data_IF_606185026217
#
_entry.id   IF_606185026217
#
_cell.length_a   1.000
_cell.length_b   1.000
_cell.length_c   1.000
_cell.angle_alpha   90.00
_cell.angle_beta   90.00
_cell.angle_gamma   90.00
#
_symmetry.space_group_name_H-M   'P 1'
#
loop_
_entity.id
_entity.type
_entity.pdbx_description
1 polymer ?
#
# COMPACT_ATOMS: atom_id res chain seq x y z
N UNK A 1 71.58 -4.42 41.81
CA UNK A 1 72.12 -4.49 40.31
C UNK A 1 71.25 -3.37 39.66
N UNK A 2 71.81 -2.09 39.15
CA UNK A 2 71.53 -1.11 38.68
C UNK A 2 70.46 -1.41 37.41
N UNK A 3 70.20 0.08 37.38
CA UNK A 3 68.83 0.75 37.02
C UNK A 3 68.30 1.35 35.95
N UNK A 4 67.14 2.34 35.47
CA UNK A 4 67.30 3.32 34.97
C UNK A 4 66.57 3.14 33.40
N UNK A 5 66.23 3.80 32.65
CA UNK A 5 65.71 5.10 32.14
C UNK A 5 63.94 5.32 31.74
N UNK A 6 63.39 6.06 31.87
CA UNK A 6 63.16 7.58 31.45
C UNK A 6 63.37 7.92 29.83
N UNK A 7 63.03 8.85 29.27
CA UNK A 7 62.86 9.49 28.16
C UNK A 7 61.72 9.65 27.36
N UNK A 8 60.80 10.38 27.17
CA UNK A 8 60.82 11.72 26.46
C UNK A 8 60.40 11.54 24.96
N UNK A 9 59.65 12.60 24.95
CA UNK A 9 59.10 13.67 23.12
C UNK A 9 57.35 13.23 22.81
N UNK A 10 56.88 14.52 23.12
CA UNK A 10 57.54 15.76 22.48
C UNK A 10 57.67 15.66 21.01
N UNK A 11 56.59 16.49 20.23
CA UNK A 11 55.78 18.16 20.48
C UNK A 11 55.32 17.52 18.53
N UNK A 12 53.42 18.24 18.74
CA UNK A 12 53.83 19.13 18.05
C UNK A 12 53.88 19.17 16.60
N UNK A 13 52.86 19.20 15.39
CA UNK A 13 52.52 20.84 15.06
C UNK A 13 51.35 20.53 14.16
N UNK A 14 50.13 21.72 14.22
CA UNK A 14 49.68 22.64 13.53
C UNK A 14 49.38 22.20 12.66
N UNK A 15 47.83 21.89 11.62
CA UNK A 15 46.82 22.90 11.44
C UNK A 15 47.12 23.22 9.57
N UNK A 16 46.55 24.05 9.31
CA UNK A 16 45.51 23.47 8.34
C UNK A 16 45.78 24.06 6.94
N UNK A 17 44.64 23.80 5.70
CA UNK A 17 44.28 24.99 5.15
C UNK A 17 43.83 24.66 3.55
N UNK A 18 42.79 25.36 3.51
CA UNK A 18 41.30 25.21 2.56
C UNK A 18 42.21 25.47 0.71
N UNK A 19 41.48 24.91 0.13
CA UNK A 19 41.59 25.68 -1.47
C UNK A 19 40.31 25.47 -2.63
N UNK A 20 39.46 26.01 -2.52
CA UNK A 20 38.35 25.69 -3.79
C UNK A 20 39.11 25.35 -4.69
N UNK A 21 39.15 24.74 -6.08
CA UNK A 21 38.63 25.03 -7.81
C UNK A 21 38.09 24.65 -8.23
N UNK A 22 37.46 25.35 -9.35
CA UNK A 22 36.34 25.32 -10.38
C UNK A 22 36.31 24.22 -11.63
N UNK A 23 35.29 24.20 -11.67
CA UNK A 23 35.33 22.72 -13.01
C UNK A 23 35.80 23.00 -14.67
N UNK A 24 37.10 22.93 -15.51
CA UNK A 24 37.74 23.14 -16.39
C UNK A 24 36.76 22.42 -17.50
N UNK A 25 36.38 23.06 -18.45
CA UNK A 25 36.08 22.96 -20.14
C UNK A 25 37.57 21.81 -20.47
N UNK A 26 36.94 20.60 -21.38
CA UNK A 26 37.96 19.96 -22.15
C UNK A 26 37.30 18.87 -23.14
N UNK A 27 36.67 18.96 -24.22
CA UNK A 27 37.54 18.97 -25.62
C UNK A 27 37.51 17.35 -26.13
N UNK A 28 36.59 17.09 -26.41
CA UNK A 28 36.45 15.90 -26.66
C UNK A 28 36.57 15.62 -28.31
N UNK A 29 37.34 14.34 -29.26
CA UNK A 29 38.10 14.99 -30.41
C UNK A 29 36.85 14.34 -31.14
N UNK A 30 36.82 14.58 -32.69
CA UNK A 30 36.32 13.94 -33.82
C UNK A 30 36.55 12.46 -34.18
N UNK A 31 35.30 12.06 -34.07
CA UNK A 31 35.52 10.64 -35.14
C UNK A 31 34.47 10.94 -36.15
N UNK A 32 34.78 10.86 -37.63
CA UNK A 32 33.39 10.71 -38.66
C UNK A 32 33.29 9.47 -38.92
N UNK A 33 31.67 9.34 -39.38
CA UNK A 33 31.33 8.53 -40.06
C UNK A 33 30.01 9.21 -40.54
N UNK A 34 29.75 9.15 -41.50
CA UNK A 34 28.58 9.93 -42.15
C UNK A 34 27.39 8.86 -42.11
N UNK A 35 26.52 9.23 -41.67
CA UNK A 35 24.91 8.55 -42.32
C UNK A 35 23.68 9.46 -42.44
N UNK A 36 23.17 9.39 -43.92
CA UNK A 36 22.40 10.12 -44.29
C UNK A 36 21.22 10.04 -44.03
N UNK A 37 20.64 11.37 -42.83
CA UNK A 37 19.20 11.45 -42.63
C UNK A 37 17.89 11.83 -44.50
N UNK A 38 17.45 10.88 -44.15
CA UNK A 38 16.28 11.37 -45.50
C UNK A 38 14.86 11.73 -45.25
N UNK A 39 14.32 13.01 -44.97
CA UNK A 39 13.27 13.57 -43.99
C UNK A 39 12.38 13.18 -44.79
N UNK A 40 11.32 12.23 -44.42
CA UNK A 40 9.89 12.03 -44.81
C UNK A 40 9.24 12.27 -43.85
N UNK A 41 8.40 13.86 -44.21
CA UNK A 41 7.51 14.27 -43.64
C UNK A 41 5.98 14.06 -44.78
N UNK A 42 5.61 12.53 -44.05
CA UNK A 42 4.20 11.98 -44.23
C UNK A 42 3.05 12.11 -43.03
N UNK A 43 2.56 13.64 -42.54
CA UNK A 43 1.19 13.30 -41.65
C UNK A 43 -0.07 12.97 -42.54
N UNK A 44 -0.61 12.10 -41.93
CA UNK A 44 -1.85 11.51 -42.24
C UNK A 44 -2.67 12.14 -40.78
N UNK A 45 -3.96 12.95 -40.64
CA UNK A 45 -4.66 13.27 -40.02
C UNK A 45 -5.54 11.78 -39.50
N UNK A 46 -5.84 11.64 -38.45
CA UNK A 46 -7.04 10.93 -38.12
C UNK A 46 -8.00 11.45 -37.54
N UNK A 47 -8.90 11.43 -37.86
CA UNK A 47 -10.55 11.38 -37.45
C UNK A 47 -10.92 11.34 -36.69
N UNK A 48 -11.85 12.11 -35.45
CA UNK A 48 -12.61 11.96 -34.61
C UNK A 48 -13.46 10.86 -34.61
N UNK A 49 -13.49 9.04 -33.96
CA UNK A 49 -14.16 8.60 -34.23
C UNK A 49 -15.90 8.88 -33.24
N UNK A 50 -16.46 9.34 -33.51
CA UNK A 50 -18.26 9.59 -32.96
C UNK A 50 -18.63 8.38 -32.34
N UNK A 51 -18.77 8.39 -30.73
CA UNK A 51 -19.16 7.33 -29.88
C UNK A 51 -20.19 7.82 -29.93
N UNK A 52 -21.73 6.91 -30.31
CA UNK A 52 -22.93 7.13 -30.61
C UNK A 52 -23.66 6.56 -28.92
N UNK A 53 -23.91 7.84 -28.25
CA UNK A 53 -25.01 6.94 -27.25
C UNK A 53 -26.36 6.45 -27.95
N UNK A 54 -25.99 5.12 -26.74
CA UNK A 54 -27.36 4.37 -26.35
C UNK A 54 -28.01 4.30 -25.31
N UNK A 55 -28.88 4.87 -24.71
CA UNK A 55 -29.66 4.78 -23.92
C UNK A 55 -30.26 3.48 -24.04
N UNK A 56 -29.79 2.27 -23.25
CA UNK A 56 -30.32 1.24 -22.64
C UNK A 56 -30.79 1.23 -21.55
N UNK A 57 -32.07 1.51 -21.02
CA UNK A 57 -32.99 1.56 -20.49
C UNK A 57 -33.08 0.16 -19.60
N UNK A 58 -32.93 -0.57 -18.36
CA UNK A 58 -33.33 -2.29 -18.25
C UNK A 58 -33.02 -2.55 -17.07
N UNK A 59 -33.78 -1.94 -15.62
CA UNK A 59 -34.28 -2.48 -14.85
C UNK A 59 -34.59 -3.30 -14.85
N UNK A 60 -33.80 -4.70 -13.84
CA UNK A 60 -34.51 -6.01 -13.01
C UNK A 60 -34.83 -5.46 -12.04
N UNK A 61 -36.55 -5.65 -11.90
CA UNK A 61 -37.58 -6.16 -10.79
C UNK A 61 -36.87 -7.30 -9.88
N UNK A 62 -36.79 -7.00 -8.29
CA UNK A 62 -37.40 -8.33 -7.66
C UNK A 62 -36.40 -9.32 -7.64
N UNK A 63 -35.30 -10.27 -6.57
CA UNK A 63 -35.92 -11.05 -6.12
C UNK A 63 -35.45 -11.01 -4.37
N UNK A 64 -36.23 -11.44 -3.65
CA UNK A 64 -36.32 -11.62 -2.08
C UNK A 64 -35.28 -11.65 -1.39
N UNK A 65 -35.05 -10.67 -0.08
CA UNK A 65 -34.21 -11.14 0.19
C UNK A 65 -34.96 -11.61 1.71
N UNK A 66 -35.02 -12.96 2.31
CA UNK A 66 -35.66 -13.62 3.25
C UNK A 66 -35.37 -13.02 4.40
N UNK A 67 -35.36 -12.00 5.20
CA UNK A 67 -34.56 -11.72 6.44
C UNK A 67 -35.37 -12.85 7.38
N UNK A 68 -34.30 -13.69 8.21
CA UNK A 68 -34.73 -14.58 8.91
C UNK A 68 -34.58 -13.59 10.50
N UNK A 69 -35.94 -12.78 10.71
CA UNK A 69 -35.80 -12.32 12.11
C UNK A 69 -36.05 -13.11 12.97
N UNK A 70 -35.33 -14.23 13.64
CA UNK A 70 -35.46 -14.71 14.84
C UNK A 70 -35.21 -13.73 16.21
N UNK A 71 -36.43 -13.27 16.74
CA UNK A 71 -36.50 -12.69 18.20
C UNK A 71 -38.17 -12.76 18.50
N UNK A 72 -38.07 -13.41 19.80
CA UNK A 72 -38.69 -13.47 21.14
C UNK A 72 -39.78 -14.65 21.29
N UNK A 73 -39.57 -15.59 21.80
CA UNK A 73 -40.35 -16.18 22.79
C UNK A 73 -39.47 -16.54 24.19
N UNK A 74 -40.10 -15.87 24.99
CA UNK A 74 -39.64 -16.60 27.12
C UNK A 74 -40.56 -17.50 27.09
N UNK A 75 -40.06 -18.81 27.55
CA UNK A 75 -40.65 -19.33 28.27
C UNK A 75 -39.51 -20.26 29.86
N UNK A 76 -40.17 -20.03 30.71
CA UNK A 76 -38.93 -20.68 32.10
C UNK A 76 -39.58 -22.16 32.14
N UNK A 77 -38.61 -22.74 33.23
CA UNK A 77 -38.70 -24.33 33.80
C UNK A 77 -37.68 -25.16 33.00
N UNK A 78 -36.69 -25.70 33.09
CA UNK A 78 -36.83 -26.49 34.54
C UNK A 78 -35.48 -27.11 34.53
N UNK A 79 -34.92 -27.36 35.96
CA UNK A 79 -34.08 -28.35 37.04
C UNK A 79 -32.90 -29.19 35.96
N UNK A 80 -31.33 -29.01 36.21
CA UNK A 80 -30.50 -29.45 36.75
C UNK A 80 -30.53 -31.08 35.24
N UNK A 81 -28.71 -31.17 35.03
CA UNK A 81 -27.89 -31.75 35.83
C UNK A 81 -26.31 -32.25 34.91
N UNK A 82 -25.75 -32.14 35.15
CA UNK A 82 -24.17 -31.91 35.48
C UNK A 82 -23.66 -33.34 33.78
N UNK A 83 -23.11 -32.52 33.03
CA UNK A 83 -22.21 -33.03 32.49
C UNK A 83 -20.85 -31.85 31.87
N UNK A 84 -20.18 -32.21 32.30
CA UNK A 84 -18.33 -31.68 32.29
C UNK A 84 -18.01 -32.08 30.52
N UNK A 85 -18.30 -30.75 29.74
CA UNK A 85 -17.64 -31.24 28.49
C UNK A 85 -17.04 -29.66 28.00
N UNK A 86 -15.66 -29.30 28.20
CA UNK A 86 -15.36 -28.23 27.71
C UNK A 86 -15.35 -28.51 26.30
N UNK A 87 -16.75 -27.84 25.84
CA UNK A 87 -17.05 -27.62 24.19
C UNK A 87 -15.84 -26.46 24.15
N UNK A 88 -14.95 -27.24 22.78
CA UNK A 88 -13.87 -27.06 22.14
C UNK A 88 -14.53 -25.47 21.31
N UNK A 89 -14.91 -24.49 22.10
CA UNK A 89 -15.45 -22.97 21.33
C UNK A 89 -14.19 -22.79 20.43
N UNK A 90 -14.36 -23.25 19.00
CA UNK A 90 -13.46 -23.08 17.94
C UNK A 90 -13.38 -21.59 18.24
N UNK A 91 -12.73 -20.66 18.11
CA UNK A 91 -12.74 -19.04 18.17
C UNK A 91 -13.44 -18.62 16.81
N UNK A 92 -14.70 -18.49 16.64
CA UNK A 92 -15.27 -17.85 15.37
C UNK A 92 -14.09 -16.66 15.10
N UNK A 93 -13.42 -16.74 14.20
CA UNK A 93 -12.61 -15.35 13.67
C UNK A 93 -13.70 -14.73 13.31
N UNK A 94 -14.08 -13.96 13.34
CA UNK A 94 -14.97 -12.80 13.01
C UNK A 94 -13.96 -12.41 11.86
N UNK A 95 -14.61 -12.60 10.74
CA UNK A 95 -13.61 -12.05 9.48
C UNK A 95 -14.49 -10.58 9.53
N UNK A 96 -13.93 -9.69 9.40
CA UNK A 96 -14.55 -8.16 9.71
C UNK A 96 -14.15 -7.70 8.11
N UNK A 97 -15.23 -7.91 7.52
CA UNK A 97 -15.08 -7.05 5.90
C UNK A 97 -15.82 -5.33 6.30
N UNK A 98 -15.52 -5.40 7.12
CA UNK A 98 -15.42 -3.46 7.40
C UNK A 98 -14.16 -2.99 7.81
N UNK A 99 -13.57 -2.46 6.13
CA UNK A 99 -12.63 -1.52 6.40
C UNK A 99 -11.05 -2.22 5.72
N UNK A 100 -10.87 -1.12 4.16
CA UNK A 100 -9.63 -1.70 4.00
C UNK A 100 -8.23 -1.08 4.94
N UNK A 101 -7.55 -2.03 4.71
CA UNK A 101 -6.56 -2.07 5.73
C UNK A 101 -5.36 -2.95 4.97
N UNK A 102 -4.58 -2.82 6.04
CA UNK A 102 -3.09 -3.38 5.45
C UNK A 102 -2.65 -4.74 5.93
N UNK A 103 -1.86 -5.90 5.92
CA UNK A 103 -1.82 -6.96 6.57
C UNK A 103 -0.20 -6.00 7.81
N UNK A 104 -0.29 -6.44 8.86
CA UNK A 104 0.34 -6.55 9.96
C UNK A 104 1.66 -6.44 9.54
N UNK A 105 2.25 -7.29 9.19
CA UNK A 105 3.71 -7.55 8.60
C UNK A 105 4.29 -6.60 8.28
N UNK A 106 3.84 -5.57 7.65
CA UNK A 106 4.40 -4.36 6.73
C UNK A 106 4.28 -3.37 7.89
N UNK A 107 3.26 -3.64 8.85
CA UNK A 107 3.35 -2.44 10.11
C UNK A 107 4.00 -2.54 11.19
N UNK A 108 4.98 -3.85 11.37
CA UNK A 108 5.51 -4.32 12.72
C UNK A 108 6.91 -3.02 12.74
N UNK A 109 7.06 -2.43 11.82
CA UNK A 109 7.94 -1.37 12.42
C UNK A 109 7.32 -0.01 12.62
N UNK A 110 6.21 0.28 12.82
CA UNK A 110 5.45 1.18 13.09
C UNK A 110 5.01 1.39 14.86
N UNK A 111 4.88 2.09 15.73
CA UNK A 111 4.34 2.57 17.08
C UNK A 111 2.88 2.01 16.58
N UNK A 112 2.11 1.59 17.98
CA UNK A 112 0.86 1.29 18.22
C UNK A 112 -0.31 2.32 17.90
N UNK A 113 0.75 3.88 18.17
CA UNK A 113 0.00 5.01 18.18
C UNK A 113 -0.67 5.74 16.94
N UNK A 114 0.71 4.67 15.93
CA UNK A 114 -0.36 5.46 14.49
C UNK A 114 -1.10 4.04 13.40
N UNK A 115 -1.15 3.27 13.77
CA UNK A 115 -2.24 2.47 13.93
C UNK A 115 -3.86 2.97 14.12
N UNK A 116 -5.00 2.40 13.54
CA UNK A 116 -6.48 2.52 13.10
C UNK A 116 -6.80 1.92 14.73
N UNK A 117 -6.76 0.75 14.72
CA UNK A 117 -7.27 -0.36 15.33
C UNK A 117 -5.96 -0.39 16.87
N UNK A 118 -6.70 -1.07 17.75
CA UNK A 118 -5.78 -1.07 19.19
C UNK A 118 -5.53 -2.52 19.13
N UNK A 119 -6.38 -3.75 18.58
CA UNK A 119 -6.39 -4.73 18.24
C UNK A 119 -6.16 -5.05 16.32
N UNK A 120 -5.73 -6.19 16.30
CA UNK A 120 -5.59 -6.50 14.88
C UNK A 120 -6.75 -6.83 14.58
N UNK A 121 -7.21 -7.17 13.48
CA UNK A 121 -8.21 -7.67 13.01
C UNK A 121 -8.45 -8.98 11.68
N UNK A 122 -8.73 -9.73 11.17
CA UNK A 122 -8.76 -10.87 10.45
C UNK A 122 -9.45 -10.13 9.54
N UNK A 123 -8.88 -9.77 8.13
CA UNK A 123 -9.64 -10.09 7.07
C UNK A 123 -8.95 -10.56 5.69
N UNK A 124 -9.99 -10.70 4.80
CA UNK A 124 -9.68 -11.29 3.24
C UNK A 124 -8.45 -10.15 2.54
N UNK A 125 -7.38 -10.40 2.55
CA UNK A 125 -6.29 -9.16 1.96
C UNK A 125 -6.00 -9.91 0.13
N UNK A 126 -5.71 -9.12 -0.62
CA UNK A 126 -4.83 -9.58 -2.11
C UNK A 126 -3.19 -9.48 -1.73
N UNK A 127 -2.22 -10.16 -1.90
CA UNK A 127 -1.26 -10.11 -1.54
C UNK A 127 -0.35 -10.77 -2.83
N UNK A 128 0.75 -9.86 -3.23
CA UNK A 128 1.55 -9.52 -4.39
C UNK A 128 2.71 -10.93 -4.07
N UNK A 129 3.62 -11.10 -5.14
CA UNK A 129 4.69 -12.16 -4.75
C UNK A 129 5.87 -11.74 -3.62
N UNK A 130 5.70 -10.45 -4.04
CA UNK A 130 6.29 -10.01 -2.39
C UNK A 130 6.27 -9.87 -0.94
N UNK A 131 4.83 -10.40 -0.56
CA UNK A 131 4.28 -10.34 0.46
C UNK A 131 3.80 -9.29 0.79
N UNK A 132 3.75 -8.05 -0.24
CA UNK A 132 2.66 -6.92 0.10
C UNK A 132 1.25 -6.92 0.02
N UNK A 133 0.72 -7.28 1.07
CA UNK A 133 -0.58 -7.58 1.16
C UNK A 133 -1.42 -6.59 1.93
N UNK A 134 -2.52 -6.35 1.39
CA UNK A 134 -3.94 -5.08 1.64
C UNK A 134 -5.27 -5.75 1.23
N UNK A 135 -6.34 -5.30 2.17
CA UNK A 135 -7.69 -5.72 1.29
C UNK A 135 -7.72 -4.77 -0.06
N UNK A 136 -8.91 -5.38 -0.88
CA UNK A 136 -9.05 -4.38 -2.27
C UNK A 136 -9.14 -3.23 -2.03
N UNK A 137 -10.24 -2.58 -1.03
CA UNK A 137 -10.25 -0.96 -1.10
C UNK A 137 -8.94 -0.32 -0.50
N UNK A 138 -8.11 -1.08 -0.60
CA UNK A 138 -6.81 -0.20 0.36
C UNK A 138 -6.19 0.36 -0.72
N UNK A 139 -5.95 2.29 -0.15
CA UNK A 139 -5.14 2.64 -1.31
C UNK A 139 -3.49 2.68 -1.49
N UNK A 140 -3.17 2.16 -2.58
CA UNK A 140 -1.61 2.17 -3.07
C UNK A 140 -0.89 3.17 -3.68
N UNK A 141 0.01 3.58 -3.05
CA UNK A 141 1.20 4.43 -4.19
C UNK A 141 1.97 3.16 -5.25
N UNK A 142 1.82 3.11 -6.39
CA UNK A 142 2.54 2.52 -7.39
C UNK A 142 3.03 2.85 -8.46
N UNK A 143 4.40 2.96 -8.31
CA UNK A 143 5.18 3.86 -9.23
C UNK A 143 4.75 5.19 -9.57
N UNK A 144 4.69 5.97 -8.56
CA UNK A 144 4.02 7.00 -8.70
C UNK A 144 2.02 7.73 -8.87
N UNK A 145 1.32 6.51 -9.17
CA UNK A 145 0.35 6.26 -9.33
C UNK A 145 -0.59 6.21 -8.05
N UNK A 146 -1.68 6.38 -8.11
CA UNK A 146 -2.43 6.09 -6.92
C UNK A 146 -3.84 5.26 -7.00
N UNK A 147 -3.91 3.95 -6.21
CA UNK A 147 -4.79 3.50 -7.08
C UNK A 147 -5.51 2.55 -5.71
N UNK A 148 -6.75 1.52 -6.33
CA UNK A 148 -6.75 0.63 -5.02
C UNK A 148 -5.70 -0.78 -5.04
N UNK A 149 -5.55 -1.15 -3.97
CA UNK A 149 -4.68 -2.76 -3.80
C UNK A 149 -5.27 -3.57 -5.36
N UNK A 150 -6.47 -3.65 -5.12
CA UNK A 150 -7.32 -4.19 -6.60
C UNK A 150 -7.07 -4.04 -7.58
N UNK A 151 -7.08 -2.73 -8.32
CA UNK A 151 -6.88 -2.17 -9.04
C UNK A 151 -5.17 -2.93 -9.37
N UNK A 152 -4.25 -2.86 -8.48
CA UNK A 152 -2.78 -2.85 -8.48
C UNK A 152 -2.62 -4.45 -8.81
N UNK A 153 -3.67 -5.77 -8.49
CA UNK A 153 -3.33 -6.51 -8.52
C UNK A 153 -3.75 -7.46 -9.70
N UNK A 154 -4.74 -6.68 -10.29
CA UNK A 154 -4.99 -6.96 -11.45
C UNK A 154 -3.96 -6.66 -13.01
N UNK A 155 -3.05 -5.87 -12.41
CA UNK A 155 -1.83 -5.49 -13.16
C UNK A 155 -0.44 -6.08 -12.94
N UNK A 156 -0.33 -7.18 -11.71
CA UNK A 156 0.59 -7.80 -11.46
C UNK A 156 0.39 -9.22 -10.91
N UNK A 157 -0.74 -9.84 -10.92
CA UNK A 157 -1.37 -10.90 -10.36
C UNK A 157 -1.04 -10.90 -9.19
N UNK A 158 -2.38 -11.13 -8.11
CA UNK A 158 -1.98 -11.37 -6.41
C UNK A 158 -3.25 -12.69 -6.10
N UNK A 159 -2.23 -12.84 -5.12
CA UNK A 159 -3.47 -14.49 -4.09
C UNK A 159 -4.56 -13.62 -3.23
N UNK A 160 -5.35 -14.29 -2.94
CA UNK A 160 -6.29 -14.12 -2.12
C UNK A 160 -5.60 -14.71 -0.96
N UNK A 161 -5.20 -14.56 0.31
CA UNK A 161 -5.11 -15.21 1.59
C UNK A 161 -6.08 -14.11 3.04
N UNK A 162 -6.14 -14.87 3.74
CA UNK A 162 -6.45 -14.34 4.95
C UNK A 162 -5.61 -13.80 6.01
N UNK A 163 -5.34 -12.89 7.33
CA UNK A 163 -4.57 -12.57 7.72
C UNK A 163 -4.95 -11.42 8.94
N UNK A 164 -3.77 -11.54 9.81
CA UNK A 164 -4.05 -9.97 10.38
C UNK A 164 -3.63 -8.98 9.75
N UNK A 165 -4.76 -7.80 10.12
CA UNK A 165 -4.50 -6.18 9.05
C UNK A 165 -5.04 -5.57 10.28
N UNK A 166 -4.16 -4.21 9.99
CA UNK A 166 -5.12 -2.85 10.26
C UNK A 166 -4.78 -2.00 9.69
N UNK A 167 -5.55 -0.93 9.83
CA UNK A 167 -5.25 0.49 9.35
C UNK A 167 -4.20 1.30 9.92
N UNK A 168 -3.58 2.39 9.24
CA UNK A 168 -3.05 3.84 9.61
C UNK A 168 -4.16 4.57 10.43
N UNK A 169 -3.77 5.51 11.19
CA UNK A 169 -4.41 6.69 11.81
C UNK A 169 -4.12 7.71 10.30
N UNK A 170 -4.87 8.43 10.36
CA UNK A 170 -4.61 9.49 8.66
C UNK A 170 -3.75 10.29 9.45
N UNK A 171 -2.82 10.91 9.02
CA UNK A 171 -1.57 11.95 8.93
C UNK A 171 -1.39 12.13 7.56
N UNK A 172 -1.71 13.64 7.10
CA UNK A 172 -1.24 13.98 5.76
C UNK A 172 0.10 13.72 5.68
N UNK A 173 -0.24 13.29 4.11
CA UNK A 173 0.94 13.01 3.33
C UNK A 173 1.34 11.80 3.57
N UNK A 174 0.88 11.23 4.92
CA UNK A 174 1.78 9.58 5.44
C UNK A 174 1.85 8.19 4.20
N UNK A 175 2.83 8.10 4.43
CA UNK A 175 3.31 6.58 3.10
C UNK A 175 4.26 5.80 4.37
N UNK A 176 3.92 4.52 4.31
CA UNK A 176 4.35 3.11 4.60
C UNK A 176 5.45 2.46 3.48
N UNK A 177 6.38 2.14 3.60
CA UNK A 177 7.03 1.26 2.61
C UNK A 177 6.81 -0.12 2.72
N UNK A 178 6.37 -0.52 1.45
CA UNK A 178 6.18 -1.77 1.44
C UNK A 178 7.22 -2.98 0.96
N UNK A 179 7.52 -4.21 1.20
CA UNK A 179 8.23 -5.06 0.57
C UNK A 179 8.83 -5.11 -1.00
N UNK A 180 7.65 -4.47 -1.30
CA UNK A 180 7.44 -4.73 -2.92
C UNK A 180 8.12 -3.45 -3.79
N UNK A 181 9.15 -3.65 -4.75
CA UNK A 181 9.71 -2.21 -5.41
C UNK A 181 8.74 -1.31 -6.10
N UNK A 182 8.40 -0.50 -5.38
CA UNK A 182 8.10 0.72 -5.99
C UNK A 182 6.32 0.87 -5.73
N UNK A 183 6.25 0.08 -4.40
CA UNK A 183 4.52 -0.14 -3.89
C UNK A 183 4.89 0.46 -2.73
N UNK A 184 4.35 1.49 -2.04
CA UNK A 184 3.81 1.98 -0.59
C UNK A 184 1.85 2.10 -0.47
N UNK A 185 2.11 2.11 0.59
CA UNK A 185 0.96 2.23 1.33
C UNK A 185 0.63 3.26 1.87
N UNK A 186 -0.74 3.92 1.47
CA UNK A 186 -0.91 5.13 2.07
C UNK A 186 -2.17 5.05 3.32
N UNK A 187 -2.49 5.84 3.97
CA UNK A 187 -3.61 6.04 4.66
C UNK A 187 -5.31 5.87 4.57
N UNK A 188 -5.26 5.81 3.07
CA UNK A 188 -6.54 6.22 2.51
C UNK A 188 -7.11 4.65 2.29
N UNK A 189 -8.48 4.74 2.24
CA UNK A 189 -9.01 3.36 1.79
C UNK A 189 -10.57 4.38 0.75
N UNK A 190 -10.61 3.05 0.22
CA UNK A 190 -12.29 3.21 -0.62
C UNK A 190 -13.18 2.24 0.63
N UNK A 191 -14.86 2.69 0.34
CA UNK A 191 -15.38 1.54 1.24
C UNK A 191 -16.03 0.48 0.44
N UNK A 192 -16.39 0.91 -0.99
CA UNK A 192 -17.30 0.40 -1.62
C UNK A 192 -16.31 -0.43 -2.53
N UNK A 193 -15.13 -0.05 -2.45
CA UNK A 193 -14.18 -0.62 -3.63
C UNK A 193 -14.51 -0.21 -5.49
N UNK A 194 -15.12 1.09 -5.31
CA UNK A 194 -15.43 1.73 -6.66
C UNK A 194 -14.17 2.14 -7.48
N UNK A 195 -14.92 2.39 -8.88
CA UNK A 195 -13.52 3.36 -9.39
C UNK A 195 -14.01 4.46 -9.52
N UNK A 196 -15.18 4.89 -8.83
CA UNK A 196 -15.04 6.42 -8.33
C UNK A 196 -14.44 6.70 -7.20
N UNK A 197 -14.55 6.07 -5.94
CA UNK A 197 -13.82 6.51 -5.38
C UNK A 197 -11.86 6.09 -5.20
N UNK A 198 -11.59 5.67 -6.10
CA UNK A 198 -10.32 4.98 -7.00
C UNK A 198 -9.77 6.40 -7.07
N UNK A 199 -10.60 7.17 -7.92
CA UNK A 199 -10.31 8.59 -8.38
C UNK A 199 -10.33 9.59 -7.71
N UNK A 200 -11.19 9.86 -6.54
CA UNK A 200 -11.43 10.68 -5.84
C UNK A 200 -9.97 10.55 -4.73
N UNK A 201 -9.88 9.52 -4.18
CA UNK A 201 -9.09 9.36 -3.45
C UNK A 201 -7.71 9.52 -4.30
N UNK A 202 -7.52 8.83 -4.94
CA UNK A 202 -6.38 9.28 -5.54
C UNK A 202 -6.00 10.58 -5.81
N UNK A 203 -7.19 11.25 -6.55
CA UNK A 203 -6.56 12.70 -6.60
C UNK A 203 -6.66 13.33 -5.44
N UNK A 204 -7.42 13.31 -4.27
CA UNK A 204 -6.84 13.70 -3.17
C UNK A 204 -5.57 13.49 -2.34
N UNK A 205 -4.91 12.66 -2.60
CA UNK A 205 -3.74 11.89 -2.29
C UNK A 205 -2.35 12.61 -3.51
N UNK A 206 -3.27 12.73 -4.65
CA UNK A 206 -2.12 13.48 -5.44
C UNK A 206 -1.92 15.18 -5.08
N UNK A 207 -3.25 15.92 -4.67
CA UNK A 207 -3.09 17.05 -4.03
C UNK A 207 -2.30 16.97 -2.42
N UNK A 208 -1.70 16.11 -1.96
CA UNK A 208 -1.19 15.79 -0.54
C UNK A 208 -2.61 16.14 0.36
N UNK A 209 -3.24 15.51 0.49
CA UNK A 209 -4.08 15.04 1.67
C UNK A 209 -3.69 13.94 2.26
#
# INVERSE_FOLDING_TARGET
>A
MSPIAKVIGSAEVLAPLSYFKTPGKGSTEQTEDDEVFVVDQTSKPVQPVSIEESTGSGAPKGLEETYLNASVGPNPADSGNNTDNPKNEEPLISIVDEGACIATEALKHLPRSSLLYDKHLYSRVLCDKYGSCATGGHMVRFHSRTMMMKSYCIRTTCDERIMFVNSLRYKRKFLVESSSPGLEFTAFAARFETVFEESILGAAHFIGL
#
